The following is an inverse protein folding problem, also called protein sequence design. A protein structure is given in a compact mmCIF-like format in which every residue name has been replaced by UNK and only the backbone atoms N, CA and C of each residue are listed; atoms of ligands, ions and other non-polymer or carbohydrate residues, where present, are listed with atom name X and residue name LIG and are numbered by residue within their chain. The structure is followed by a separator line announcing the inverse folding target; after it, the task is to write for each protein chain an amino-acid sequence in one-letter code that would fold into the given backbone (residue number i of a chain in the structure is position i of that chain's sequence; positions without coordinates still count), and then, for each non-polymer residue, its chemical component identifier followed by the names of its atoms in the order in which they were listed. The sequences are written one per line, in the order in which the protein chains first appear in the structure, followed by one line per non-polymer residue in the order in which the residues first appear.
data_IF_933457197097
#
_entry.id   IF_933457197097
#
_cell.length_a   1.000
_cell.length_b   1.000
_cell.length_c   1.000
_cell.angle_alpha   90.00
_cell.angle_beta   90.00
_cell.angle_gamma   90.00
#
_symmetry.space_group_name_H-M   'P 1'
#
loop_
_entity.id
_entity.type
_entity.pdbx_description
1 polymer ?
#
# COMPACT_ATOMS: atom_id res chain seq x y z
N UNK A 1 -26.01 15.27 14.06
CA UNK A 1 -24.78 15.37 13.20
C UNK A 1 -23.98 14.38 13.32
N UNK A 2 -24.70 13.04 12.93
CA UNK A 2 -23.10 11.91 13.33
C UNK A 2 -22.76 11.39 12.22
N UNK A 3 -23.63 10.95 11.20
CA UNK A 3 -23.22 9.62 10.17
C UNK A 3 -23.60 10.58 8.63
N UNK A 4 -24.49 11.63 8.69
CA UNK A 4 -24.46 11.54 7.40
C UNK A 4 -23.19 12.62 7.22
N UNK A 5 -22.73 13.86 8.27
CA UNK A 5 -21.38 14.51 7.91
C UNK A 5 -20.21 13.41 7.28
N UNK A 6 -20.11 12.22 8.59
CA UNK A 6 -19.31 11.38 8.50
C UNK A 6 -18.74 10.69 6.80
N UNK A 7 -20.33 10.27 6.03
CA UNK A 7 -20.32 9.75 4.86
C UNK A 7 -19.86 10.83 4.28
N UNK A 8 -20.07 12.27 4.27
CA UNK A 8 -19.35 12.95 3.07
C UNK A 8 -18.04 13.21 2.92
N UNK A 9 -17.51 13.45 4.28
CA UNK A 9 -15.74 13.53 4.20
C UNK A 9 -14.88 12.21 3.83
N UNK A 10 -15.33 11.10 3.89
CA UNK A 10 -15.14 9.54 3.59
C UNK A 10 -15.39 9.31 2.07
N UNK A 11 -15.99 9.95 1.78
CA UNK A 11 -16.38 10.26 0.33
C UNK A 11 -15.48 10.56 -1.03
N UNK A 12 -14.63 12.15 -0.14
CA UNK A 12 -13.56 12.35 -0.82
C UNK A 12 -12.30 11.53 -0.76
N UNK A 13 -12.06 10.32 -0.58
CA UNK A 13 -11.30 9.47 -0.80
C UNK A 13 -11.87 8.61 -2.09
N UNK A 14 -11.32 8.38 -3.65
CA UNK A 14 -11.58 7.64 -4.20
C UNK A 14 -11.46 5.70 -3.88
N UNK A 15 -12.78 5.60 -4.68
CA UNK A 15 -12.52 3.95 -4.28
C UNK A 15 -12.70 3.44 -2.56
N UNK A 16 -12.52 2.27 -2.45
CA UNK A 16 -12.76 1.97 -0.63
C UNK A 16 -13.41 1.56 -0.43
N UNK A 17 -14.64 1.55 -0.97
CA UNK A 17 -15.67 1.28 -0.57
C UNK A 17 -16.07 0.32 0.98
N UNK A 18 -15.71 -0.81 0.59
CA UNK A 18 -15.89 -1.78 2.03
C UNK A 18 -14.64 -1.17 3.00
N UNK A 19 -13.83 -0.38 2.92
CA UNK A 19 -12.64 -0.07 3.71
C UNK A 19 -13.72 1.07 4.56
N UNK A 20 -14.46 1.64 3.71
CA UNK A 20 -15.20 3.31 3.97
C UNK A 20 -16.29 2.58 5.21
N UNK A 21 -17.48 1.60 4.62
CA UNK A 21 -18.52 0.84 5.15
C UNK A 21 -17.95 0.80 6.57
N UNK A 22 -16.31 -0.24 6.52
CA UNK A 22 -15.81 -0.55 8.38
C UNK A 22 -15.56 0.19 8.73
N UNK A 23 -15.25 1.54 8.62
CA UNK A 23 -14.90 2.62 9.33
C UNK A 23 -16.12 3.08 9.84
N UNK A 24 -17.33 3.37 9.23
CA UNK A 24 -18.47 3.66 9.32
C UNK A 24 -19.00 2.94 10.16
N UNK A 25 -19.06 1.56 10.45
CA UNK A 25 -20.23 0.46 11.44
C UNK A 25 -18.46 0.87 12.38
N UNK A 26 -17.64 0.98 13.02
CA UNK A 26 -16.67 1.20 14.09
C UNK A 26 -16.90 2.38 14.39
N UNK A 27 -16.76 3.79 13.74
CA UNK A 27 -17.31 5.30 14.28
C UNK A 27 -19.13 5.35 14.71
N UNK A 28 -20.36 4.68 14.14
CA UNK A 28 -21.54 4.21 14.92
C UNK A 28 -21.24 3.62 15.61
N UNK A 29 -20.43 2.12 16.04
CA UNK A 29 -20.89 1.44 17.42
C UNK A 29 -20.04 2.07 18.55
N UNK A 30 -19.22 2.98 18.36
CA UNK A 30 -18.50 4.11 19.33
C UNK A 30 -20.20 5.48 19.57
N UNK A 31 -20.19 5.71 18.39
CA UNK A 31 -21.58 6.89 19.09
C UNK A 31 -22.55 6.20 19.29
N UNK A 32 -22.92 4.89 19.56
CA UNK A 32 -24.20 4.17 19.87
C UNK A 32 -23.82 4.03 21.46
N UNK A 33 -22.45 3.49 21.84
CA UNK A 33 -21.98 3.32 22.68
C UNK A 33 -20.51 3.71 23.10
N UNK A 34 -20.42 5.25 23.75
CA UNK A 34 -19.69 5.93 24.23
C UNK A 34 -18.74 5.30 25.22
N UNK A 35 -18.77 4.09 26.14
CA UNK A 35 -18.08 3.54 26.95
C UNK A 35 -17.64 2.03 26.37
N UNK A 36 -17.78 2.23 25.16
CA UNK A 36 -16.67 0.85 24.10
C UNK A 36 -15.42 1.82 23.34
N UNK A 37 -14.56 1.61 25.16
CA UNK A 37 -13.27 2.33 24.88
C UNK A 37 -12.39 1.35 24.12
N UNK A 38 -11.38 1.94 23.76
CA UNK A 38 -9.79 1.21 22.80
C UNK A 38 -9.91 0.47 21.64
N UNK A 39 -10.98 0.72 20.94
CA UNK A 39 -11.24 -0.16 19.23
C UNK A 39 -9.89 1.00 18.92
N UNK A 40 -8.82 -0.11 18.35
CA UNK A 40 -8.13 0.69 17.89
C UNK A 40 -8.08 -0.15 15.89
N UNK A 41 -7.84 1.05 15.39
CA UNK A 41 -8.01 0.73 13.84
C UNK A 41 -6.73 0.70 12.88
N UNK A 42 -6.50 -0.42 12.61
CA UNK A 42 -4.86 -0.71 12.27
C UNK A 42 -4.91 -0.86 10.46
N UNK A 43 -4.93 0.28 9.70
CA UNK A 43 -4.95 0.38 8.25
C UNK A 43 -3.92 -0.31 7.69
N UNK A 44 -3.83 -1.30 7.10
CA UNK A 44 -2.68 -1.88 6.44
C UNK A 44 -2.86 -2.03 4.82
N UNK A 45 -1.42 -2.31 4.40
CA UNK A 45 -2.03 -1.80 2.68
C UNK A 45 -0.47 -1.33 1.95
N UNK A 46 -0.20 -1.51 1.12
CA UNK A 46 1.25 -1.04 -0.01
C UNK A 46 1.25 0.63 0.48
N UNK A 47 2.41 0.91 0.03
CA UNK A 47 2.76 2.42 0.08
C UNK A 47 2.19 3.48 -0.93
N UNK A 48 1.48 4.55 -0.33
CA UNK A 48 1.12 5.28 -1.52
C UNK A 48 -0.68 4.99 -1.54
N UNK A 49 -1.35 4.22 -0.84
CA UNK A 49 -2.60 3.83 -1.27
C UNK A 49 -3.29 4.61 -0.41
N UNK A 50 -3.36 5.99 0.56
CA UNK A 50 -3.60 6.88 1.09
C UNK A 50 -3.99 6.57 3.09
N UNK A 51 -3.63 5.63 3.79
CA UNK A 51 -3.96 5.33 4.75
C UNK A 51 -3.65 6.49 5.83
N UNK A 52 -2.68 7.24 5.91
CA UNK A 52 -2.40 8.74 6.63
C UNK A 52 -3.70 9.80 6.11
N UNK A 53 -3.95 9.82 4.64
CA UNK A 53 -5.28 10.40 4.01
C UNK A 53 -6.67 10.09 4.86
N UNK A 54 -6.31 8.47 4.74
CA UNK A 54 -7.98 8.43 5.29
C UNK A 54 -8.13 8.28 6.83
N UNK A 55 -6.83 8.46 7.63
CA UNK A 55 -7.10 8.83 9.15
C UNK A 55 -7.32 10.53 9.28
N UNK A 56 -6.54 11.05 8.64
CA UNK A 56 -7.08 12.67 8.83
C UNK A 56 -8.66 12.19 8.33
N UNK A 57 -8.95 12.09 7.36
CA UNK A 57 -10.74 12.20 6.31
C UNK A 57 -11.48 11.51 8.09
N UNK A 58 -10.96 10.32 8.67
CA UNK A 58 -11.55 9.89 9.98
C UNK A 58 -11.84 11.15 11.18
N UNK A 59 -10.62 11.83 11.16
CA UNK A 59 -10.88 13.26 11.85
C UNK A 59 -11.95 13.88 11.46
N UNK A 60 -11.58 14.46 10.55
CA UNK A 60 -12.56 15.62 9.87
C UNK A 60 -13.93 14.72 9.90
N UNK A 61 -14.27 13.85 9.74
CA UNK A 61 -15.97 13.16 9.41
C UNK A 61 -16.24 13.46 11.29
N UNK A 62 -15.63 13.06 12.31
CA UNK A 62 -16.24 12.55 13.74
C UNK A 62 -15.69 14.01 14.39
N UNK A 63 -15.57 15.09 13.43
CA UNK A 63 -15.07 16.91 14.31
C UNK A 63 -14.24 16.61 15.45
N UNK A 64 -12.93 15.83 15.06
CA UNK A 64 -11.82 15.56 16.30
C UNK A 64 -10.74 16.47 15.54
N UNK A 65 -9.94 17.10 16.57
CA UNK A 65 -8.16 17.20 15.81
C UNK A 65 -7.46 16.71 15.82
N UNK A 66 -6.60 16.63 14.82
CA UNK A 66 -5.56 15.43 14.43
C UNK A 66 -4.47 15.86 14.55
N UNK A 67 -3.83 14.54 14.90
CA UNK A 67 -2.55 14.54 15.36
C UNK A 67 -1.79 13.53 14.30
N UNK A 68 -0.37 13.19 14.38
CA UNK A 68 0.40 12.74 13.36
C UNK A 68 2.25 12.22 14.61
N UNK A 69 1.93 11.01 14.28
CA UNK A 69 3.06 10.24 15.40
C UNK A 69 3.30 9.25 13.97
N UNK A 70 4.91 9.50 13.36
CA UNK A 70 5.75 8.77 13.13
C UNK A 70 6.57 7.62 13.30
N UNK A 71 6.02 6.60 13.76
CA UNK A 71 7.25 5.42 14.67
C UNK A 71 7.96 4.36 14.04
N UNK A 72 8.33 5.27 12.13
CA UNK A 72 9.43 4.77 11.46
C UNK A 72 10.52 4.94 11.70
N UNK A 73 11.56 4.35 12.57
CA UNK A 73 12.87 4.05 13.30
C UNK A 73 12.92 4.65 14.70
N UNK A 74 12.04 4.82 15.49
CA UNK A 74 11.78 4.99 16.66
C UNK A 74 12.36 3.43 17.15
N UNK A 75 13.51 3.13 18.01
CA UNK A 75 13.81 2.28 18.46
C UNK A 75 14.16 2.50 20.15
N UNK A 76 14.12 3.55 20.54
CA UNK A 76 13.69 4.40 22.13
C UNK A 76 12.50 4.46 22.82
N UNK A 77 11.83 3.35 23.70
CA UNK A 77 10.92 3.69 24.30
C UNK A 77 10.79 5.39 25.36
N UNK A 78 11.96 5.95 25.67
CA UNK A 78 11.98 7.24 25.87
C UNK A 78 11.26 8.39 24.79
N UNK A 79 11.36 7.91 23.66
CA UNK A 79 10.44 8.79 22.35
C UNK A 79 9.06 8.58 22.76
N UNK A 80 8.28 7.70 23.01
CA UNK A 80 7.50 7.29 23.45
C UNK A 80 7.16 8.03 24.38
N UNK A 81 7.32 8.06 25.93
CA UNK A 81 6.90 7.96 27.33
C UNK A 81 7.91 8.92 27.67
N UNK A 82 8.68 9.76 26.90
CA UNK A 82 9.58 11.10 27.38
C UNK A 82 10.71 10.33 28.27
N UNK A 83 11.44 11.82 28.54
CA UNK A 83 13.06 11.55 29.25
C UNK A 83 12.93 11.73 30.36
N UNK A 84 13.30 11.35 31.76
CA UNK A 84 13.13 12.10 33.17
C UNK A 84 13.58 13.19 32.92
N UNK A 85 13.29 14.13 33.77
CA UNK A 85 13.80 15.64 33.79
C UNK A 85 15.07 15.71 34.54
N UNK A 86 15.67 14.25 35.01
CA UNK A 86 17.22 14.42 35.70
C UNK A 86 18.11 14.72 34.57
N UNK A 87 17.68 14.38 33.02
CA UNK A 87 18.73 14.44 31.74
C UNK A 87 18.79 15.67 31.33
N UNK A 88 20.22 16.18 30.56
CA UNK A 88 20.50 17.08 29.96
C UNK A 88 19.52 16.67 28.70
N UNK A 89 18.84 17.44 28.08
CA UNK A 89 18.03 17.40 27.02
C UNK A 89 16.26 16.66 27.05
N UNK A 90 16.00 16.40 28.67
CA UNK A 90 15.12 15.78 28.60
C UNK A 90 13.76 16.66 28.09
N UNK A 91 12.73 15.97 27.21
CA UNK A 91 11.87 16.36 26.77
C UNK A 91 10.23 15.21 27.15
N UNK A 92 9.35 15.44 26.96
CA UNK A 92 8.34 14.87 26.79
C UNK A 92 7.94 14.06 25.92
N UNK A 93 7.51 13.06 26.04
CA UNK A 93 7.15 11.85 25.23
C UNK A 93 6.37 12.27 23.77
N UNK A 94 6.06 11.40 22.45
CA UNK A 94 5.38 11.85 21.35
C UNK A 94 4.25 12.23 21.62
N UNK A 95 4.08 10.83 22.45
CA UNK A 95 2.21 10.97 22.93
C UNK A 95 1.69 12.84 23.48
N UNK A 96 2.60 12.88 24.03
CA UNK A 96 2.41 14.19 24.75
C UNK A 96 2.32 15.30 24.00
N UNK A 97 3.33 15.42 23.45
CA UNK A 97 3.64 16.56 22.23
C UNK A 97 2.20 16.52 21.05
N UNK A 98 1.65 15.19 20.62
CA UNK A 98 0.43 15.21 19.52
C UNK A 98 -0.55 16.00 20.34
N UNK A 99 -0.95 15.32 21.73
CA UNK A 99 -1.99 16.43 22.35
C UNK A 99 -1.52 17.44 22.55
N UNK A 100 -0.45 18.36 22.97
CA UNK A 100 -0.30 19.44 22.84
C UNK A 100 -0.26 20.21 21.85
N UNK A 101 0.33 19.68 20.33
CA UNK A 101 -0.20 20.17 18.75
C UNK A 101 -1.82 19.98 18.94
N UNK A 102 -2.61 18.80 18.83
CA UNK A 102 -3.84 19.07 19.05
C UNK A 102 -4.68 19.98 19.96
N UNK A 103 -3.94 20.30 20.78
CA UNK A 103 -4.86 21.41 21.66
C UNK A 103 -5.88 21.20 22.54
N UNK A 104 -5.77 19.89 22.02
CA UNK A 104 -7.61 18.59 22.97
C UNK A 104 -7.29 17.29 23.58
N UNK A 105 -8.28 16.83 24.56
CA UNK A 105 -7.89 15.59 25.15
C UNK A 105 -8.08 14.87 23.94
N UNK A 106 -9.26 14.93 23.73
CA UNK A 106 -9.71 13.65 22.69
C UNK A 106 -9.11 13.72 21.12
N UNK A 107 -8.50 13.76 20.60
CA UNK A 107 -8.02 13.77 19.38
C UNK A 107 -7.75 12.79 18.94
N UNK A 108 -7.81 12.61 17.50
CA UNK A 108 -7.44 11.56 16.09
C UNK A 108 -5.76 11.25 16.17
N UNK A 109 -5.19 10.46 17.01
CA UNK A 109 -3.81 10.13 16.71
C UNK A 109 -3.30 9.17 16.10
N UNK A 110 -2.78 9.73 14.20
CA UNK A 110 -2.73 8.46 13.67
C UNK A 110 -1.22 7.77 13.98
N UNK A 111 -0.80 6.87 14.41
CA UNK A 111 0.57 5.87 14.87
C UNK A 111 0.89 5.83 13.22
N UNK A 112 1.77 6.38 12.63
CA UNK A 112 2.30 5.92 11.20
C UNK A 112 3.83 5.25 11.23
N UNK A 113 3.31 3.83 10.32
CA UNK A 113 4.58 2.96 9.89
C UNK A 113 4.78 1.89 11.57
N UNK A 114 3.43 1.31 12.22
CA UNK A 114 4.00 0.64 12.97
C UNK A 114 4.67 -0.38 12.61
N UNK A 115 4.79 -0.43 11.87
CA UNK A 115 5.70 -2.02 11.31
C UNK A 115 6.80 -1.74 11.23
N UNK A 116 7.64 -0.60 11.50
CA UNK A 116 8.70 0.00 11.30
C UNK A 116 9.40 0.01 13.01
N UNK A 117 8.85 -0.23 14.26
CA UNK A 117 9.30 -0.11 14.90
C UNK A 117 10.57 -1.05 14.94
N UNK A 118 11.75 -0.28 16.08
CA UNK A 118 12.79 -1.36 15.97
C UNK A 118 12.52 -1.35 17.27
N UNK A 119 13.31 -3.20 18.07
CA UNK A 119 13.23 -3.32 19.09
C UNK A 119 14.59 -3.24 19.79
N UNK A 120 15.99 -2.41 20.10
CA UNK A 120 17.23 -2.53 20.28
C UNK A 120 17.70 -2.60 21.87
N UNK A 121 18.41 -2.52 21.79
CA UNK A 121 19.20 -2.75 23.61
C UNK A 121 18.86 -1.65 24.05
N UNK A 122 18.08 -0.64 23.80
CA UNK A 122 18.01 0.49 24.58
C UNK A 122 16.48 1.06 25.03
N UNK A 123 15.67 -0.40 24.82
CA UNK A 123 14.45 -0.09 25.24
C UNK A 123 13.22 -0.79 24.23
N UNK A 124 12.31 -0.99 24.39
CA UNK A 124 11.05 -1.41 23.92
C UNK A 124 9.41 -0.75 23.60
N UNK A 125 9.83 0.07 22.73
CA UNK A 125 8.86 0.64 22.28
C UNK A 125 7.66 0.23 22.06
N UNK A 126 7.61 -0.94 21.63
CA UNK A 126 6.14 -1.80 21.56
C UNK A 126 5.22 -1.82 22.77
N UNK A 127 6.22 -2.33 24.20
CA UNK A 127 5.87 -1.93 24.99
C UNK A 127 5.15 -0.83 25.55
N UNK A 128 5.88 0.37 25.31
CA UNK A 128 5.45 1.50 25.55
C UNK A 128 3.75 2.35 24.97
N UNK A 129 4.07 1.56 23.89
CA UNK A 129 2.57 1.46 22.84
C UNK A 129 1.45 0.32 23.22
N UNK A 130 1.89 -0.73 23.68
CA UNK A 130 0.94 -1.16 24.54
C UNK A 130 -0.02 -0.79 25.45
N UNK A 131 0.75 -0.13 26.52
CA UNK A 131 0.28 0.86 27.28
C UNK A 131 -0.96 2.03 26.95
N UNK A 132 -0.17 2.87 26.02
CA UNK A 132 -1.11 3.34 25.48
C UNK A 132 -2.50 2.77 24.62
N UNK A 133 -1.99 1.93 23.97
CA UNK A 133 -3.21 1.49 23.38
C UNK A 133 -3.80 0.64 24.29
N UNK A 134 -3.77 -0.05 25.06
CA UNK A 134 -4.57 -0.65 26.11
C UNK A 134 -6.10 -0.17 26.90
N UNK A 135 -6.45 -0.07 26.64
CA UNK A 135 -8.12 0.32 27.39
C UNK A 135 -7.49 0.08 28.58
N UNK A 136 -7.00 -0.56 29.66
CA UNK A 136 -7.30 -0.93 30.88
C UNK A 136 -6.40 0.12 31.78
N UNK A 137 -5.11 0.40 30.92
CA UNK A 137 -3.76 1.23 31.40
C UNK A 137 -3.80 2.42 30.61
N UNK A 138 -3.98 2.51 29.64
CA UNK A 138 -4.56 3.94 29.04
C UNK A 138 -5.05 5.32 29.74
N UNK A 139 -5.72 4.87 30.83
CA UNK A 139 -6.56 6.14 31.72
C UNK A 139 -4.84 6.77 32.42
N UNK A 140 -4.36 5.71 32.68
CA UNK A 140 -2.76 6.12 33.52
C UNK A 140 -1.65 6.60 32.66
N UNK A 141 -1.97 6.61 31.98
CA UNK A 141 -0.79 6.60 30.89
C UNK A 141 0.36 7.89 31.34
N UNK A 142 1.38 6.97 32.27
CA UNK A 142 2.29 7.98 32.60
C UNK A 142 3.48 8.00 31.63
N UNK A 143 3.69 9.77 31.39
CA UNK A 143 4.76 10.03 30.88
C UNK A 143 6.47 11.01 31.85
N UNK A 144 7.17 10.15 31.32
CA UNK A 144 8.29 9.79 32.18
C UNK A 144 9.22 11.72 32.43
N UNK A 145 8.57 12.55 31.84
CA UNK A 145 8.79 13.98 31.70
C UNK A 145 7.87 14.43 32.70
N UNK A 146 6.71 14.55 32.43
CA UNK A 146 5.71 15.02 33.28
C UNK A 146 5.46 14.63 34.23
N UNK A 147 5.63 13.17 34.98
CA UNK A 147 5.86 12.87 36.21
C UNK A 147 4.10 12.90 36.82
N UNK A 148 3.33 13.03 35.84
CA UNK A 148 1.54 13.05 36.22
C UNK A 148 0.80 12.16 35.26
N UNK A 149 0.16 11.48 35.78
CA UNK A 149 -0.53 10.01 34.62
C UNK A 149 -1.11 10.99 33.83
N UNK A 150 -1.72 10.69 32.63
CA UNK A 150 -2.95 11.04 31.83
C UNK A 150 -3.47 10.32 31.41
N UNK A 151 -4.69 10.46 31.08
CA UNK A 151 -5.79 9.89 30.45
C UNK A 151 -5.93 10.07 29.05
N UNK A 152 -5.79 8.80 28.40
CA UNK A 152 -5.56 8.62 27.12
C UNK A 152 -7.14 8.10 26.53
N UNK A 153 -7.93 7.85 27.61
CA UNK A 153 -9.24 7.17 26.95
C UNK A 153 -9.98 7.55 25.90
N UNK A 154 -10.24 9.16 25.58
CA UNK A 154 -11.04 9.27 25.02
C UNK A 154 -10.10 9.92 23.27
N UNK A 155 -9.30 9.57 23.64
CA UNK A 155 -8.40 9.49 22.78
C UNK A 155 -8.60 8.16 21.65
N UNK A 156 -8.62 8.61 20.14
CA UNK A 156 -8.75 8.06 19.38
C UNK A 156 -7.56 7.24 18.47
N UNK A 157 -7.66 6.32 18.35
CA UNK A 157 -6.03 5.92 18.05
C UNK A 157 -5.84 4.99 16.80
N UNK A 158 -5.24 5.68 15.31
CA UNK A 158 -5.53 5.14 14.32
C UNK A 158 -4.25 4.61 14.61
N UNK A 159 -3.67 3.14 13.39
CA UNK A 159 -2.09 2.75 13.13
C UNK A 159 -2.47 2.69 11.85
N UNK A 160 -1.01 2.78 11.61
CA UNK A 160 -0.50 2.50 9.96
C UNK A 160 0.09 1.29 9.59
N UNK A 161 0.57 0.59 8.79
CA UNK A 161 1.52 -0.07 8.80
C UNK A 161 1.38 -0.82 6.95
N UNK A 162 2.14 -1.34 6.35
CA UNK A 162 2.52 -1.75 5.25
C UNK A 162 2.28 -2.97 5.09
N UNK A 163 2.81 -4.24 6.23
CA UNK A 163 2.59 -5.60 6.38
C UNK A 163 2.28 -5.70 7.65
N UNK A 164 1.26 -7.01 8.12
CA UNK A 164 1.41 -7.08 9.65
C UNK A 164 2.28 -7.99 10.10
N UNK A 165 3.13 -8.61 9.15
CA UNK A 165 4.08 -9.74 9.59
C UNK A 165 5.14 -9.26 11.02
N UNK A 166 5.82 -7.92 10.98
CA UNK A 166 6.57 -7.36 11.88
C UNK A 166 6.00 -6.83 12.95
N UNK A 167 4.44 -6.58 13.19
CA UNK A 167 3.96 -6.17 14.12
C UNK A 167 3.82 -7.22 15.51
N UNK A 168 4.05 -6.99 16.34
CA UNK A 168 4.08 -7.98 17.86
C UNK A 168 2.51 -8.33 17.84
N UNK A 169 2.42 -9.49 17.86
CA UNK A 169 1.28 -9.98 18.12
C UNK A 169 0.37 -9.48 19.29
N UNK A 170 0.81 -9.19 20.45
CA UNK A 170 -0.02 -8.58 21.64
C UNK A 170 -0.22 -6.83 21.17
N UNK A 171 0.41 -6.11 20.31
CA UNK A 171 -0.46 -5.39 19.48
C UNK A 171 -1.15 -5.62 18.59
N UNK A 172 -0.93 -6.85 17.48
CA UNK A 172 -2.47 -6.65 16.50
C UNK A 172 -3.67 -7.20 17.23
N UNK A 173 -3.36 -7.96 18.88
CA UNK A 173 -4.44 -8.73 19.08
C UNK A 173 -5.69 -7.76 19.51
N UNK A 174 -5.55 -6.43 19.46
CA UNK A 174 -5.70 -5.01 20.25
C UNK A 174 -6.07 -4.22 18.82
N UNK A 175 -5.82 -4.66 18.16
CA UNK A 175 -6.15 -4.45 16.58
C UNK A 175 -7.36 -4.59 15.52
N UNK A 176 -8.41 -3.36 14.93
CA UNK A 176 -9.38 -4.09 14.44
C UNK A 176 -8.22 -3.83 12.90
N UNK A 177 -7.84 -4.74 12.19
CA UNK A 177 -7.25 -4.85 10.88
C UNK A 177 -8.01 -4.37 9.78
N UNK A 178 -7.76 -3.12 9.21
CA UNK A 178 -8.07 -3.01 7.60
C UNK A 178 -7.60 -3.33 6.71
N UNK A 179 -7.58 -3.87 5.54
CA UNK A 179 -6.88 -3.79 4.55
C UNK A 179 -7.08 -2.87 3.52
N UNK A 180 -6.11 -2.39 3.40
CA UNK A 180 -6.15 -1.16 1.33
C UNK A 180 -5.64 -1.65 0.92
N UNK A 181 -6.38 -2.25 -0.25
CA UNK A 181 -6.05 -3.19 -1.53
C UNK A 181 -5.10 -1.90 -2.54
N UNK A 182 -4.11 -2.46 -3.49
CA UNK A 182 -3.94 -2.30 -4.65
C UNK A 182 -4.98 -1.02 -5.47
N UNK A 183 -4.43 0.09 -5.83
CA UNK A 183 -5.59 0.29 -6.93
C UNK A 183 -5.68 0.35 -8.52
N UNK A 184 -6.46 -0.11 -8.43
CA UNK A 184 -6.49 -0.53 -10.33
C UNK A 184 -6.41 0.45 -11.28
N UNK A 185 -5.74 0.62 -12.45
CA UNK A 185 -6.16 1.44 -13.31
C UNK A 185 -6.38 2.75 -13.41
N UNK A 186 -7.77 2.43 -13.77
CA UNK A 186 -8.94 3.04 -13.43
C UNK A 186 -8.95 3.95 -12.13
N UNK A 187 -9.05 3.24 -10.77
CA UNK A 187 -8.73 4.15 -9.68
C UNK A 187 -8.14 5.24 -9.43
N UNK A 188 -6.55 4.62 -10.22
CA UNK A 188 -5.48 5.44 -9.93
C UNK A 188 -5.79 6.91 -11.51
N UNK A 189 -6.14 6.57 -12.45
CA UNK A 189 -7.20 7.18 -13.47
C UNK A 189 -7.71 8.99 -13.10
N UNK A 190 -8.98 8.03 -11.91
CA UNK A 190 -9.82 9.27 -11.25
C UNK A 190 -9.23 9.83 -10.10
N UNK A 191 -8.32 9.26 -9.47
CA UNK A 191 -7.56 9.53 -8.28
C UNK A 191 -6.91 10.90 -8.65
N UNK A 192 -6.52 10.49 -10.46
CA UNK A 192 -5.54 11.64 -10.51
C UNK A 192 -6.38 12.71 -11.25
N UNK A 193 -7.39 12.64 -11.95
CA UNK A 193 -7.79 13.27 -12.60
C UNK A 193 -8.57 14.53 -11.80
N UNK A 194 -9.49 13.89 -10.26
CA UNK A 194 -10.39 14.43 -9.44
C UNK A 194 -9.14 15.42 -8.31
N UNK A 195 -8.28 14.64 -7.80
CA UNK A 195 -7.33 14.82 -6.81
C UNK A 195 -6.01 15.36 -7.01
N UNK A 196 -5.04 14.64 -7.60
CA UNK A 196 -3.88 14.68 -7.76
C UNK A 196 -3.76 16.05 -8.62
N UNK A 197 -4.22 16.02 -9.81
CA UNK A 197 -4.13 16.90 -11.02
C UNK A 197 -4.13 18.57 -10.40
N UNK A 198 -5.68 18.62 -9.63
CA UNK A 198 -6.26 20.34 -9.46
C UNK A 198 -5.12 20.57 -8.57
N UNK A 199 -4.43 19.41 -7.50
CA UNK A 199 -3.94 19.92 -6.13
C UNK A 199 -2.46 20.09 -6.78
N UNK A 200 -1.97 19.44 -7.54
CA UNK A 200 -0.37 19.84 -8.01
C UNK A 200 -0.99 20.98 -8.99
N UNK A 201 -1.48 21.72 -10.00
CA UNK A 201 -2.09 22.69 -10.23
C UNK A 201 -1.72 23.83 -9.17
N UNK A 202 -2.61 24.09 -8.44
CA UNK A 202 -3.06 25.17 -6.99
C UNK A 202 -1.70 24.77 -6.88
N UNK A 203 -1.02 24.14 -6.42
CA UNK A 203 0.84 23.71 -5.77
C UNK A 203 1.89 24.68 -6.75
N UNK A 204 1.76 24.70 -7.86
CA UNK A 204 2.68 25.26 -8.38
C UNK A 204 1.84 26.88 -9.25
N UNK A 205 0.72 26.86 -8.67
CA UNK A 205 0.36 28.61 -9.20
C UNK A 205 -0.14 28.45 -10.40
N UNK A 206 -1.00 27.36 -11.27
CA UNK A 206 -1.09 27.19 -12.62
C UNK A 206 -2.23 27.29 -12.79
N UNK A 207 -3.17 27.91 -13.24
CA UNK A 207 -4.35 27.37 -13.80
C UNK A 207 -5.17 26.25 -14.33
N UNK A 208 -6.30 25.67 -14.55
CA UNK A 208 -6.65 24.79 -15.33
C UNK A 208 -7.26 25.22 -16.41
N UNK A 209 -7.03 26.51 -16.94
CA UNK A 209 -6.62 26.88 -18.40
C UNK A 209 -6.23 27.43 -18.71
N UNK A 210 -4.79 26.89 -18.65
CA UNK A 210 -3.37 27.29 -19.03
C UNK A 210 -2.78 25.77 -19.13
N UNK A 211 -2.90 25.01 -18.09
CA UNK A 211 -2.19 23.26 -18.17
C UNK A 211 -3.21 22.19 -18.39
N UNK A 212 -3.59 21.58 -19.19
CA UNK A 212 -4.57 20.93 -19.62
C UNK A 212 -3.92 19.44 -19.65
N UNK A 213 -3.59 18.18 -18.49
CA UNK A 213 -3.39 16.86 -19.07
C UNK A 213 -4.83 16.31 -19.82
N UNK A 214 -4.31 15.49 -20.87
CA UNK A 214 -5.85 14.86 -21.40
C UNK A 214 -6.10 13.06 -20.60
N UNK A 215 -6.85 13.01 -20.70
CA UNK A 215 -7.81 11.31 -20.27
C UNK A 215 -6.36 10.21 -21.14
N UNK A 216 -6.23 10.59 -22.12
CA UNK A 216 -4.85 9.55 -22.94
C UNK A 216 -3.58 10.03 -21.72
N UNK A 217 -3.41 11.20 -22.03
CA UNK A 217 -1.80 11.79 -21.61
C UNK A 217 -2.13 11.10 -19.96
N UNK A 218 -2.67 11.39 -19.15
CA UNK A 218 -2.99 10.71 -17.38
C UNK A 218 -2.81 8.88 -17.05
N UNK A 219 -3.32 8.19 -18.92
CA UNK A 219 -3.49 6.68 -18.97
C UNK A 219 -1.43 6.57 -19.31
N UNK A 220 -1.46 7.37 -20.14
CA UNK A 220 0.17 7.20 -20.62
C UNK A 220 1.36 7.21 -19.15
N UNK A 221 0.58 8.23 -18.50
CA UNK A 221 1.38 8.59 -17.35
C UNK A 221 1.50 7.26 -16.32
N UNK A 222 0.57 6.62 -16.32
CA UNK A 222 0.19 5.28 -15.22
C UNK A 222 0.75 4.19 -15.94
N UNK A 223 0.58 4.16 -17.43
CA UNK A 223 1.00 3.03 -17.71
C UNK A 223 2.69 2.96 -18.00
N UNK A 224 3.24 3.92 -18.43
CA UNK A 224 4.67 3.68 -19.32
C UNK A 224 5.55 4.76 -17.84
N UNK A 225 5.03 5.53 -17.02
CA UNK A 225 6.16 6.42 -15.95
C UNK A 225 5.73 5.78 -14.71
N UNK A 226 4.93 5.11 -14.41
CA UNK A 226 5.00 4.70 -12.61
C UNK A 226 4.41 2.98 -12.91
N UNK A 227 4.73 2.47 -11.62
CA UNK A 227 4.72 1.05 -11.93
C UNK A 227 4.64 0.93 -10.09
N UNK A 228 3.28 1.15 -9.59
CA UNK A 228 3.18 1.29 -7.96
C UNK A 228 1.94 0.47 -7.80
N UNK A 229 1.66 0.07 -6.30
CA UNK A 229 0.23 -0.44 -5.87
C UNK A 229 -0.28 1.36 -5.52
N UNK A 230 -0.02 2.08 -4.84
CA UNK A 230 -0.64 3.23 -4.89
C UNK A 230 -0.42 4.87 -5.98
N UNK A 231 -0.37 5.58 -5.30
CA UNK A 231 -0.64 7.02 -6.63
C UNK A 231 0.40 7.38 -6.52
N UNK A 232 1.40 7.47 -5.01
CA UNK A 232 2.47 8.09 -4.82
C UNK A 232 3.69 8.72 -5.96
N UNK A 233 4.29 7.89 -6.95
CA UNK A 233 4.91 8.17 -7.96
C UNK A 233 3.89 8.61 -9.11
N UNK A 234 2.52 8.45 -9.14
CA UNK A 234 1.74 9.15 -10.53
C UNK A 234 2.09 10.72 -10.14
N UNK A 235 1.60 10.56 -8.41
CA UNK A 235 1.55 12.38 -7.97
C UNK A 235 3.01 13.11 -8.21
N UNK A 236 3.89 11.98 -8.21
CA UNK A 236 5.38 12.60 -8.23
C UNK A 236 5.91 13.18 -10.03
N UNK A 237 4.87 12.03 -10.98
CA UNK A 237 5.05 12.30 -12.29
C UNK A 237 3.75 13.59 -12.32
N UNK A 238 2.97 13.62 -12.37
CA UNK A 238 2.10 14.75 -12.39
C UNK A 238 2.72 16.04 -12.05
N UNK A 239 3.43 16.27 -10.83
CA UNK A 239 4.33 17.57 -10.52
C UNK A 239 4.79 17.71 -11.10
N UNK A 240 5.64 16.65 -12.09
CA UNK A 240 7.09 16.65 -12.57
C UNK A 240 6.54 17.22 -13.85
N UNK A 241 4.99 16.91 -14.59
CA UNK A 241 4.46 17.76 -15.68
C UNK A 241 4.01 19.16 -15.80
N UNK A 242 3.41 19.06 -14.35
CA UNK A 242 3.51 20.94 -13.84
C UNK A 242 4.79 21.59 -13.80
N UNK A 243 5.41 20.90 -12.98
CA UNK A 243 6.72 21.91 -13.09
C UNK A 243 7.51 22.63 -14.32
N UNK A 244 7.67 21.42 -15.73
CA UNK A 244 8.23 21.76 -16.67
C UNK A 244 6.99 22.28 -17.66
N UNK A 245 5.58 22.43 -17.34
CA UNK A 245 4.58 23.26 -18.02
C UNK A 245 4.62 24.71 -17.44
N UNK A 246 4.94 24.92 -16.16
CA UNK A 246 5.08 26.30 -15.76
C UNK A 246 6.08 27.22 -16.26
N UNK A 247 7.51 26.05 -16.58
CA UNK A 247 8.34 26.89 -17.54
C UNK A 247 8.18 26.92 -18.63
N UNK A 248 6.93 26.16 -19.81
CA UNK A 248 7.15 26.68 -21.02
C UNK A 248 6.15 27.60 -20.61
N UNK A 249 5.62 28.13 -19.80
CA UNK A 249 4.01 29.33 -19.94
C UNK A 249 5.01 30.80 -19.17
N UNK A 250 6.12 30.50 -18.99
CA UNK A 250 7.39 31.87 -18.47
C UNK A 250 7.87 31.63 -19.74
N UNK A 251 8.10 31.08 -20.85
CA UNK A 251 8.59 31.47 -22.00
C UNK A 251 8.00 31.55 -23.00
N UNK A 252 6.73 31.86 -22.59
CA UNK A 252 5.64 32.92 -23.57
C UNK A 252 4.43 31.66 -23.66
N UNK A 253 4.78 30.11 -23.94
CA UNK A 253 3.39 29.57 -24.28
C UNK A 253 1.77 30.44 -23.56
N UNK A 254 0.99 30.32 -23.95
CA UNK A 254 -0.33 30.62 -23.71
C UNK A 254 -1.07 29.56 -23.03
N UNK A 255 -0.62 28.03 -23.38
CA UNK A 255 -1.30 26.93 -22.90
C UNK A 255 -1.04 25.59 -23.20
N UNK A 256 -0.24 24.99 -22.27
CA UNK A 256 0.20 23.76 -22.29
C UNK A 256 -0.77 22.68 -22.48
N UNK A 257 -1.17 21.98 -23.38
CA UNK A 257 -2.27 20.69 -23.08
C UNK A 257 -0.90 19.43 -23.52
N UNK A 258 -1.00 18.23 -22.37
CA UNK A 258 -0.38 17.90 -22.30
C UNK A 258 -1.42 15.89 -22.62
N UNK A 259 -0.51 15.16 -23.67
CA UNK A 259 -1.02 14.32 -24.53
C UNK A 259 -0.42 12.76 -24.72
N UNK A 260 -0.67 11.90 -24.79
CA UNK A 260 0.03 10.58 -24.65
C UNK A 260 1.35 10.43 -26.14
N UNK A 261 1.24 11.87 -27.01
CA UNK A 261 2.30 12.13 -28.05
C UNK A 261 3.54 12.88 -27.88
N UNK A 262 2.76 13.96 -26.79
CA UNK A 262 4.07 14.62 -26.37
C UNK A 262 4.50 15.18 -25.16
N UNK A 263 4.03 13.83 -24.08
CA UNK A 263 4.64 13.43 -22.69
C UNK A 263 5.90 12.97 -22.97
N UNK A 264 6.48 12.42 -23.50
CA UNK A 264 7.77 12.05 -23.25
C UNK A 264 9.38 13.43 -23.62
N UNK A 265 8.53 14.40 -23.92
CA UNK A 265 9.28 15.44 -24.10
C UNK A 265 8.97 16.31 -22.53
N UNK A 266 7.99 15.76 -21.98
CA UNK A 266 7.82 16.55 -20.30
C UNK A 266 8.31 15.17 -19.79
N UNK A 267 8.16 14.32 -19.71
CA UNK A 267 8.86 12.71 -18.31
C UNK A 267 9.93 12.04 -19.29
N UNK A 268 10.40 12.57 -20.09
CA UNK A 268 11.62 11.35 -20.87
C UNK A 268 11.24 10.31 -21.53
N UNK A 269 11.95 9.54 -22.06
CA UNK A 269 11.50 8.11 -22.54
C UNK A 269 11.02 7.66 -21.53
N UNK A 270 9.95 6.59 -21.96
CA UNK A 270 8.89 5.62 -21.63
C UNK A 270 9.41 4.64 -20.88
N UNK A 271 9.37 4.44 -19.32
CA UNK A 271 10.54 3.54 -18.20
C UNK A 271 9.66 2.35 -18.56
N UNK A 272 8.12 1.53 -18.67
CA UNK A 272 7.63 0.71 -18.44
C UNK A 272 6.82 0.52 -20.45
N UNK A 273 6.49 -0.21 -20.92
CA UNK A 273 6.57 -0.62 -21.70
C UNK A 273 5.08 -1.81 -21.78
N UNK A 274 4.17 -1.61 -22.27
CA UNK A 274 2.77 -2.48 -22.50
C UNK A 274 3.67 -3.96 -22.52
N UNK A 275 3.23 -4.86 -21.81
CA UNK A 275 3.38 -6.29 -21.83
C UNK A 275 2.24 -6.52 -23.48
N UNK A 276 3.03 -6.35 -24.60
CA UNK A 276 2.63 -7.01 -25.88
C UNK A 276 2.20 -8.57 -25.08
N UNK A 277 0.58 -8.93 -25.74
CA UNK A 277 0.07 -10.09 -25.61
C UNK A 277 0.57 -10.54 -27.16
N UNK A 278 0.78 -12.22 -27.11
CA UNK A 278 0.86 -12.56 -28.24
C UNK A 278 0.08 -12.62 -28.96
N UNK A 279 0.17 -12.08 -30.52
CA UNK A 279 -1.13 -11.69 -31.23
C UNK A 279 -1.73 -13.33 -32.02
N UNK A 280 -1.51 -13.99 -31.75
CA UNK A 280 -0.96 -15.73 -31.79
C UNK A 280 -1.36 -16.63 -31.30
N UNK A 281 -1.69 -17.52 -30.69
CA UNK A 281 -1.87 -18.79 -29.97
C UNK A 281 -0.28 -19.72 -30.02
N UNK A 282 0.58 -19.48 -29.57
CA UNK A 282 1.86 -20.29 -29.06
C UNK A 282 1.47 -21.80 -28.35
N UNK A 283 1.83 -22.76 -29.15
CA UNK A 283 1.93 -23.60 -28.64
C UNK A 283 2.79 -23.94 -27.61
N UNK A 284 2.80 -24.47 -26.09
CA UNK A 284 3.94 -24.42 -25.45
C UNK A 284 3.89 -23.26 -24.54
N UNK A 285 3.11 -22.39 -24.75
CA UNK A 285 3.78 -20.33 -24.10
C UNK A 285 1.64 -20.66 -23.63
N UNK A 286 1.93 -20.44 -22.28
CA UNK A 286 0.80 -20.14 -21.43
C UNK A 286 1.28 -18.66 -20.44
N UNK A 287 -0.02 -17.91 -20.49
CA UNK A 287 -0.01 -16.38 -19.66
C UNK A 287 -0.60 -16.72 -18.21
N UNK A 288 0.48 -17.10 -16.58
CA UNK A 288 0.08 -17.27 -16.01
C UNK A 288 -0.11 -16.04 -14.81
N UNK A 289 -0.88 -16.01 -13.89
CA UNK A 289 -0.87 -14.63 -13.95
C UNK A 289 0.15 -14.85 -11.62
N UNK A 290 0.45 -13.57 -11.99
CA UNK A 290 1.52 -14.00 -9.85
C UNK A 290 0.88 -12.46 -9.88
N UNK A 291 0.72 -12.32 -8.60
CA UNK A 291 0.71 -11.36 -7.33
C UNK A 291 1.95 -10.72 -7.27
N UNK A 292 2.06 -9.42 -6.78
CA UNK A 292 3.02 -8.66 -6.26
C UNK A 292 2.60 -7.63 -5.47
N UNK A 293 3.91 -6.84 -4.81
CA UNK A 293 3.86 -6.07 -3.83
C UNK A 293 3.24 -4.72 -4.48
N UNK A 294 2.89 -4.59 -6.07
CA UNK A 294 2.82 -3.24 -6.79
C UNK A 294 1.48 -3.75 -7.80
N UNK A 295 1.06 -5.12 -7.46
CA UNK A 295 -0.01 -5.67 -7.83
C UNK A 295 -0.40 -6.89 -8.77
N UNK A 296 -1.35 -6.90 -9.18
CA UNK A 296 -1.39 -8.21 -10.51
C UNK A 296 -0.46 -8.03 -11.87
N UNK A 297 0.18 -8.87 -12.11
CA UNK A 297 1.26 -8.94 -13.08
C UNK A 297 0.79 -10.56 -14.23
N UNK A 298 0.95 -10.23 -15.09
CA UNK A 298 1.13 -11.44 -16.23
C UNK A 298 2.73 -12.20 -15.92
N UNK A 299 2.83 -13.51 -16.21
CA UNK A 299 3.89 -14.40 -16.01
C UNK A 299 4.04 -15.27 -17.63
N UNK A 300 4.70 -15.28 -18.30
CA UNK A 300 4.74 -16.09 -19.53
C UNK A 300 5.53 -17.24 -18.83
N UNK A 301 4.82 -18.61 -18.80
CA UNK A 301 5.47 -19.90 -18.76
C UNK A 301 5.50 -20.34 -19.89
N UNK A 302 6.60 -21.07 -20.30
CA UNK A 302 7.00 -21.50 -21.81
C UNK A 302 7.28 -23.10 -21.29
N UNK A 303 6.47 -24.09 -22.25
CA UNK A 303 6.74 -25.14 -21.79
C UNK A 303 7.48 -25.86 -23.21
N UNK A 304 8.80 -26.62 -22.78
CA UNK A 304 8.91 -27.50 -24.47
C UNK A 304 8.85 -28.71 -23.90
N UNK A 305 8.77 -29.25 -25.27
CA UNK A 305 8.90 -30.58 -24.89
C UNK A 305 9.99 -31.26 -26.11
N UNK A 306 10.63 -32.35 -25.64
CA UNK A 306 11.51 -32.86 -26.31
C UNK A 306 12.06 -34.19 -26.43
N UNK A 307 12.28 -35.00 -27.34
CA UNK A 307 13.38 -36.41 -27.27
C UNK A 307 14.30 -36.28 -26.27
N UNK A 308 13.78 -37.54 -25.09
CA UNK A 308 15.20 -37.59 -23.88
C UNK A 308 14.62 -38.64 -23.40
N UNK A 309 15.14 -38.34 -22.52
CA UNK A 309 14.76 -39.44 -21.72
C UNK A 309 14.11 -39.39 -19.92
N UNK A 310 13.01 -38.41 -20.37
CA UNK A 310 12.39 -38.24 -19.07
C UNK A 310 12.73 -37.02 -17.94
N UNK A 311 13.69 -36.36 -18.69
CA UNK A 311 14.31 -35.18 -17.58
C UNK A 311 13.10 -34.21 -18.02
N UNK A 312 13.28 -33.62 -16.32
CA UNK A 312 12.02 -32.52 -15.75
C UNK A 312 13.00 -30.99 -15.45
N UNK A 313 13.23 -30.45 -16.34
CA UNK A 313 13.90 -29.40 -16.09
C UNK A 313 13.35 -28.02 -15.42
N UNK A 314 13.64 -27.57 -14.49
CA UNK A 314 12.69 -26.26 -14.25
C UNK A 314 13.80 -24.92 -14.24
N UNK A 315 13.05 -23.73 -14.81
CA UNK A 315 14.29 -22.57 -15.44
C UNK A 315 13.26 -21.44 -15.09
N UNK A 316 13.87 -19.95 -14.56
CA UNK A 316 13.31 -18.65 -14.33
C UNK A 316 13.42 -18.08 -12.93
N UNK A 317 14.14 -18.84 -11.96
CA UNK A 317 14.08 -18.41 -10.45
C UNK A 317 13.58 -18.97 -9.48
N UNK A 318 12.76 -19.67 -9.74
CA UNK A 318 11.74 -20.45 -9.34
C UNK A 318 12.18 -20.78 -7.56
N UNK A 319 11.22 -20.38 -7.10
CA UNK A 319 11.34 -20.82 -4.81
C UNK A 319 11.00 -22.27 -5.12
N UNK A 320 10.90 -23.14 -4.00
CA UNK A 320 10.52 -24.00 -3.45
C UNK A 320 9.47 -24.88 -4.09
N UNK A 321 8.32 -23.68 -3.58
CA UNK A 321 6.82 -23.88 -3.84
C UNK A 321 6.52 -23.88 -5.11
N UNK A 322 6.91 -23.00 -6.09
CA UNK A 322 6.94 -23.13 -7.43
C UNK A 322 7.35 -24.45 -8.43
N UNK A 323 8.68 -24.94 -7.58
CA UNK A 323 9.68 -25.63 -8.02
C UNK A 323 8.56 -27.40 -7.92
N UNK A 324 7.98 -26.96 -6.53
CA UNK A 324 7.30 -27.95 -6.34
C UNK A 324 5.80 -28.29 -7.38
N UNK A 325 5.24 -26.98 -7.23
CA UNK A 325 4.63 -27.21 -8.41
C UNK A 325 4.24 -27.67 -10.04
N UNK A 326 5.43 -27.04 -10.27
CA UNK A 326 6.10 -27.89 -11.55
C UNK A 326 6.51 -29.27 -11.98
N UNK A 327 6.23 -29.97 -10.85
CA UNK A 327 6.31 -31.14 -10.70
C UNK A 327 5.04 -32.12 -10.35
N UNK A 328 4.14 -31.09 -9.41
CA UNK A 328 2.97 -31.67 -9.66
C UNK A 328 1.87 -31.70 -10.83
N UNK A 329 2.44 -30.50 -11.55
CA UNK A 329 1.61 -30.40 -12.88
C UNK A 329 2.17 -31.50 -14.14
N UNK A 330 3.49 -32.14 -13.74
CA UNK A 330 3.91 -33.10 -14.66
C UNK A 330 2.91 -34.56 -14.14
N UNK A 331 3.01 -34.36 -12.76
CA UNK A 331 1.87 -35.58 -12.30
C UNK A 331 0.75 -35.92 -12.67
N UNK A 332 -0.03 -34.66 -12.70
CA UNK A 332 -1.48 -34.37 -13.07
C UNK A 332 -1.33 -34.98 -14.80
N UNK A 333 -0.70 -34.20 -15.64
CA UNK A 333 -0.61 -34.20 -17.49
C UNK A 333 -0.34 -35.81 -17.05
N UNK A 334 0.32 -36.81 -16.09
CA UNK A 334 0.39 -38.25 -16.59
C UNK A 334 -0.50 -38.91 -15.87
N UNK A 335 -1.52 -38.48 -14.89
CA UNK A 335 -2.99 -38.87 -14.97
C UNK A 335 -4.46 -38.43 -15.87
N UNK A 336 -4.14 -37.56 -16.92
CA UNK A 336 -4.77 -37.35 -17.38
C UNK A 336 -4.58 -37.67 -19.30
N UNK A 337 -3.74 -38.35 -19.09
CA UNK A 337 -2.89 -38.54 -20.39
C UNK A 337 -4.28 -39.47 -21.64
N UNK A 338 -4.23 -40.64 -20.95
CA UNK A 338 -5.79 -41.10 -21.53
C UNK A 338 -6.69 -40.11 -22.19
N UNK A 339 -7.56 -39.13 -21.39
CA UNK A 339 -8.65 -38.13 -21.29
C UNK A 339 -7.85 -37.35 -22.84
N UNK A 340 -6.78 -36.91 -22.54
CA UNK A 340 -6.38 -35.57 -23.74
C UNK A 340 -5.54 -36.72 -25.09
N UNK A 341 -5.69 -37.93 -25.07
CA UNK A 341 -4.91 -38.81 -25.94
C UNK A 341 -3.05 -38.20 -26.16
N UNK A 342 -2.31 -38.51 -24.89
CA UNK A 342 -1.53 -37.79 -24.53
C UNK A 342 -0.61 -39.26 -24.59
N UNK A 343 0.55 -39.40 -25.19
CA UNK A 343 1.53 -40.62 -24.62
C UNK A 343 1.40 -41.30 -23.56
N UNK A 344 0.80 -42.32 -22.98
CA UNK A 344 0.99 -42.07 -21.73
C UNK A 344 2.40 -42.42 -21.10
N UNK A 345 3.63 -43.16 -21.83
CA UNK A 345 4.80 -43.17 -21.96
C UNK A 345 6.07 -42.52 -21.51
N UNK A 346 4.92 -40.77 -22.33
CA UNK A 346 6.15 -39.84 -22.56
C UNK A 346 6.70 -39.37 -21.72
N UNK A 347 6.73 -39.44 -20.11
CA UNK A 347 7.53 -39.51 -19.01
C UNK A 347 8.82 -40.63 -19.35
N UNK A 348 8.96 -41.20 -20.09
CA UNK A 348 10.01 -42.11 -20.67
C UNK A 348 11.07 -41.30 -21.63
N UNK A 349 10.51 -40.93 -22.82
CA UNK A 349 11.15 -40.50 -23.79
C UNK A 349 11.45 -39.46 -24.21
N UNK A 350 10.66 -38.50 -23.65
CA UNK A 350 10.43 -36.70 -23.38
C UNK A 350 11.34 -36.22 -22.63
N UNK A 351 12.13 -35.40 -22.73
CA UNK A 351 12.21 -34.67 -21.60
C UNK A 351 11.53 -33.02 -21.74
N UNK A 352 10.97 -32.72 -20.27
CA UNK A 352 10.19 -31.07 -20.48
C UNK A 352 11.30 -30.45 -19.67
N UNK A 353 10.93 -28.91 -20.31
CA UNK A 353 11.49 -28.10 -19.91
C UNK A 353 10.63 -26.81 -19.87
N UNK A 354 10.22 -26.52 -18.31
CA UNK A 354 9.53 -24.95 -18.34
C UNK A 354 10.43 -23.89 -17.89
N UNK A 355 10.18 -23.05 -18.40
CA UNK A 355 10.75 -21.81 -18.16
C UNK A 355 9.72 -20.80 -17.57
N UNK A 356 9.85 -19.90 -16.43
CA UNK A 356 9.35 -18.67 -16.55
C UNK A 356 10.35 -17.68 -16.79
N UNK A 357 10.33 -16.98 -18.06
CA UNK A 357 10.36 -15.58 -18.24
C UNK A 357 11.35 -14.68 -17.34
N UNK A 358 12.32 -13.70 -17.25
CA UNK A 358 12.48 -12.42 -16.13
C UNK A 358 13.25 -13.68 -15.36
N UNK A 359 14.40 -14.56 -15.61
CA UNK A 359 15.11 -14.96 -14.38
C UNK A 359 15.73 -14.14 -13.07
N UNK A 360 16.39 -13.03 -13.50
CA UNK A 360 16.48 -11.72 -12.57
C UNK A 360 15.21 -11.71 -11.77
N UNK A 361 14.40 -12.13 -11.30
CA UNK A 361 13.37 -11.92 -10.50
C UNK A 361 13.05 -13.37 -9.65
N UNK A 362 12.98 -13.25 -8.83
CA UNK A 362 13.00 -14.56 -7.92
C UNK A 362 11.10 -14.83 -7.97
N UNK A 363 10.95 -15.73 -8.06
CA UNK A 363 9.67 -16.36 -8.41
C UNK A 363 9.00 -17.48 -7.26
N UNK A 364 8.13 -17.38 -6.70
CA UNK A 364 7.85 -18.44 -5.89
C UNK A 364 5.99 -18.04 -5.46
N UNK A 365 5.29 -19.43 -5.32
CA UNK A 365 3.80 -19.37 -5.42
C UNK A 365 3.34 -21.23 -5.88
N UNK A 366 2.44 -21.22 -5.46
CA UNK A 366 1.49 -22.61 -5.66
C UNK A 366 0.61 -22.09 -7.19
N UNK A 367 0.08 -21.12 -7.03
CA UNK A 367 -0.70 -20.93 -8.17
C UNK A 367 -0.68 -21.64 -9.56
N UNK A 368 0.81 -21.37 -9.86
CA UNK A 368 1.75 -21.33 -11.37
C UNK A 368 1.31 -22.87 -12.10
N UNK A 369 1.37 -24.22 -10.78
CA UNK A 369 1.09 -25.65 -11.22
C UNK A 369 -0.16 -25.51 -11.86
N UNK A 370 -1.55 -24.89 -11.79
CA UNK A 370 -2.63 -24.94 -12.50
C UNK A 370 -2.67 -24.47 -13.62
N UNK A 371 -1.61 -23.86 -14.27
CA UNK A 371 -1.73 -22.74 -15.23
C UNK A 371 -0.61 -23.59 -16.08
#
# INVERSE_FOLDING_TARGET
YGLVGSEMCIRDSYGLKKVKERILETIAVRALNPDVKGQIICLVGPPGVGKTSVGRSIAKSINRAYARISLGGVGDEAEIRGHRKTYIGAMPGRIVKAITQAKTMNPVIVLDEIDKLRSDYKGDPASALLEVLDPEQNASFADHYLEIPLDLSDVMFITTANTLDTIPAPLLDRMEVIELPSYTREEKFNIAKKHLLPKQLKKHGEKASQVKITDSGIYSIIDSYTKEAGVRKLEQRIAAVCRKSAKKLLEGESKVTVNENNIEELLGIKKYLPEALPEQDEVGAVTGLAWTSVGGVTMPLEVLVMNGTGKLELTGSLGEVMTESGKIAVSLVRSLADKYNIDPEFYKNKDLHIHAPEGAVPKDGPSAGVT
#
